data_IF_214263045141
#
_entry.id   IF_214263045141
#
_cell.length_a   1.000
_cell.length_b   1.000
_cell.length_c   1.000
_cell.angle_alpha   90.00
_cell.angle_beta   90.00
_cell.angle_gamma   90.00
#
_symmetry.space_group_name_H-M   'P 1'
#
loop_
_entity.id
_entity.type
_entity.pdbx_description
1 polymer ?
#
# COMPACT_ATOMS: atom_id res chain seq x y z
N UNK A 1 -10.05 -18.33 -19.69
CA UNK A 1 -9.69 -19.85 -18.91
C UNK A 1 -11.02 -19.47 -18.03
N UNK A 2 -12.05 -20.59 -18.40
CA UNK A 2 -12.94 -21.13 -17.80
C UNK A 2 -12.79 -21.19 -16.10
N UNK A 3 -13.77 -20.12 -15.70
CA UNK A 3 -13.34 -20.27 -13.94
C UNK A 3 -14.30 -22.06 -13.66
N UNK A 4 -13.72 -22.14 -12.16
CA UNK A 4 -14.42 -23.30 -11.74
C UNK A 4 -14.08 -23.24 -10.22
N UNK A 5 -15.16 -23.67 -9.04
CA UNK A 5 -15.38 -23.48 -7.62
C UNK A 5 -13.99 -23.85 -7.16
N UNK A 6 -13.71 -22.81 -6.21
CA UNK A 6 -12.57 -23.59 -5.13
C UNK A 6 -11.21 -23.02 -6.06
N UNK A 7 -11.26 -22.37 -7.31
CA UNK A 7 -10.09 -22.17 -7.66
C UNK A 7 -9.39 -20.45 -7.20
N UNK A 8 -8.03 -20.32 -7.39
CA UNK A 8 -7.84 -18.89 -6.76
C UNK A 8 -7.56 -17.92 -7.70
N UNK A 9 -7.79 -16.70 -7.15
CA UNK A 9 -7.85 -15.40 -8.32
C UNK A 9 -7.34 -13.98 -7.38
N UNK A 10 -6.79 -13.38 -7.90
CA UNK A 10 -6.76 -12.38 -7.19
C UNK A 10 -7.40 -10.93 -8.34
N UNK A 11 -7.89 -9.76 -7.79
CA UNK A 11 -8.21 -8.76 -8.26
C UNK A 11 -7.04 -8.03 -8.84
N UNK A 12 -6.64 -6.93 -9.70
CA UNK A 12 -5.93 -6.40 -10.56
C UNK A 12 -5.85 -5.11 -10.07
N UNK A 13 -7.20 -4.85 -10.18
CA UNK A 13 -7.57 -2.97 -9.37
C UNK A 13 -7.26 -3.15 -8.17
N UNK A 14 -7.68 -4.15 -7.22
CA UNK A 14 -7.86 -4.22 -5.41
C UNK A 14 -6.67 -4.99 -4.74
N UNK A 15 -5.95 -4.77 -5.19
CA UNK A 15 -4.79 -5.59 -4.89
C UNK A 15 -4.37 -6.15 -3.26
N UNK A 16 -4.80 -4.97 -2.58
CA UNK A 16 -5.25 -4.86 -1.38
C UNK A 16 -6.29 -5.94 -0.03
N UNK A 17 -7.01 -6.33 -1.55
CA UNK A 17 -8.14 -7.82 -1.33
C UNK A 17 -7.77 -9.19 -0.89
N UNK A 18 -5.89 -9.01 -1.52
CA UNK A 18 -4.97 -10.03 -1.15
C UNK A 18 -5.90 -11.69 -2.29
N UNK A 19 -5.46 -12.49 -2.07
CA UNK A 19 -6.54 -13.77 -2.39
C UNK A 19 -7.87 -14.13 -2.29
N UNK A 20 -8.62 -14.34 -3.38
CA UNK A 20 -9.90 -14.67 -3.32
C UNK A 20 -9.85 -16.49 -4.03
N UNK A 21 -11.10 -16.62 -3.76
CA UNK A 21 -12.12 -17.86 -3.97
C UNK A 21 -12.51 -17.37 -5.16
N UNK A 22 -12.73 -18.76 -5.66
CA UNK A 22 -14.32 -18.97 -6.83
C UNK A 22 -14.93 -19.73 -5.50
N UNK A 23 -16.53 -19.23 -5.28
CA UNK A 23 -17.36 -19.34 -4.24
C UNK A 23 -18.49 -19.62 -5.15
N UNK A 24 -19.06 -18.94 -5.53
CA UNK A 24 -20.10 -19.03 -6.76
C UNK A 24 -20.22 -18.94 -8.39
N UNK A 25 -20.73 -19.37 -9.21
CA UNK A 25 -20.92 -19.14 -10.74
C UNK A 25 -22.29 -18.84 -11.02
N UNK A 26 -22.71 -17.72 -11.81
CA UNK A 26 -23.52 -18.24 -12.78
C UNK A 26 -23.08 -18.10 -14.33
N UNK A 27 -24.06 -18.00 -15.29
CA UNK A 27 -23.84 -17.74 -16.98
C UNK A 27 -23.14 -16.89 -17.27
N UNK A 28 -23.35 -15.53 -16.40
CA UNK A 28 -22.47 -14.39 -16.76
C UNK A 28 -21.77 -14.04 -15.70
N UNK A 29 -21.95 -14.17 -14.22
CA UNK A 29 -20.89 -13.69 -13.17
C UNK A 29 -20.11 -14.52 -12.61
N UNK A 30 -19.04 -14.43 -11.79
CA UNK A 30 -18.14 -15.02 -11.16
C UNK A 30 -18.09 -14.47 -9.83
N UNK A 31 -18.69 -15.06 -8.57
CA UNK A 31 -18.14 -14.56 -7.64
C UNK A 31 -17.18 -14.50 -6.24
N UNK A 32 -15.91 -13.74 -6.47
CA UNK A 32 -14.49 -14.81 -5.55
C UNK A 32 -15.27 -13.78 -4.14
N UNK A 33 -14.47 -14.93 -2.96
CA UNK A 33 -14.54 -14.44 -1.48
C UNK A 33 -13.44 -14.18 -1.27
N UNK A 34 -12.76 -12.92 -0.86
CA UNK A 34 -11.36 -12.64 -0.46
C UNK A 34 -11.40 -12.60 1.19
N UNK A 35 -10.54 -14.14 1.94
CA UNK A 35 -10.80 -14.33 3.44
C UNK A 35 -9.97 -12.82 3.85
N UNK A 36 -8.93 -12.40 3.72
CA UNK A 36 -8.20 -11.19 4.32
C UNK A 36 -9.43 -10.43 4.81
N UNK A 37 -10.45 -9.96 4.06
CA UNK A 37 -11.00 -8.62 4.57
C UNK A 37 -12.23 -9.38 4.36
N UNK A 38 -12.62 -10.64 4.16
CA UNK A 38 -14.35 -11.22 4.17
C UNK A 38 -15.52 -11.26 3.18
N UNK A 39 -14.95 -9.53 2.45
CA UNK A 39 -15.90 -9.37 1.32
C UNK A 39 -15.90 -10.63 0.06
N UNK A 40 -17.37 -10.34 -0.88
CA UNK A 40 -17.41 -11.21 -1.73
C UNK A 40 -17.87 -10.27 -2.69
N UNK A 41 -16.88 -10.29 -3.60
CA UNK A 41 -16.91 -9.36 -5.34
C UNK A 41 -17.43 -9.97 -6.11
N UNK A 42 -18.32 -10.05 -6.87
CA UNK A 42 -18.92 -10.12 -8.44
C UNK A 42 -18.19 -9.36 -9.59
N UNK A 43 -17.84 -10.29 -10.37
CA UNK A 43 -16.89 -9.94 -11.88
C UNK A 43 -17.61 -10.55 -12.83
N UNK A 44 -17.37 -10.08 -14.15
CA UNK A 44 -17.88 -10.33 -15.07
C UNK A 44 -17.58 -11.94 -15.54
N UNK A 45 -17.79 -12.80 -16.13
CA UNK A 45 -16.72 -13.55 -16.51
C UNK A 45 -16.19 -13.18 -17.72
N UNK A 46 -16.60 -12.53 -18.60
CA UNK A 46 -16.09 -11.97 -20.05
C UNK A 46 -15.08 -10.75 -19.09
N UNK A 47 -13.66 -10.14 -19.62
CA UNK A 47 -12.99 -9.17 -19.71
C UNK A 47 -12.81 -8.72 -18.11
N UNK A 48 -13.44 -9.80 -17.08
CA UNK A 48 -12.73 -9.25 -15.58
C UNK A 48 -11.34 -9.00 -15.76
N UNK A 49 -11.13 -8.25 -14.68
CA UNK A 49 -10.17 -7.27 -13.97
C UNK A 49 -9.55 -8.47 -12.82
N UNK A 50 -9.23 -9.52 -13.29
CA UNK A 50 -9.18 -10.50 -12.37
C UNK A 50 -8.09 -11.91 -12.96
N UNK A 51 -7.36 -11.90 -12.30
CA UNK A 51 -5.79 -13.16 -12.72
C UNK A 51 -5.96 -14.35 -11.40
N UNK A 52 -5.62 -15.31 -12.47
CA UNK A 52 -5.47 -16.85 -12.34
C UNK A 52 -4.39 -16.54 -10.86
N UNK A 53 -4.30 -16.99 -9.73
CA UNK A 53 -3.12 -17.48 -8.79
C UNK A 53 -2.91 -18.80 -9.70
N UNK A 54 -1.65 -18.85 -9.47
CA UNK A 54 -0.83 -20.63 -9.87
C UNK A 54 0.74 -20.06 -9.90
N UNK A 55 1.38 -21.15 -9.10
CA UNK A 55 2.41 -21.30 -8.58
C UNK A 55 3.19 -22.63 -9.31
N UNK A 56 4.51 -22.66 -9.50
CA UNK A 56 5.16 -23.62 -10.37
C UNK A 56 6.65 -24.34 -9.59
N UNK A 57 6.68 -25.38 -9.84
CA UNK A 57 7.85 -26.18 -9.45
C UNK A 57 8.95 -25.34 -9.00
N UNK A 58 9.24 -25.73 -7.90
CA UNK A 58 10.57 -25.01 -7.24
C UNK A 58 10.48 -23.77 -6.38
N UNK A 59 8.82 -22.86 -6.59
CA UNK A 59 7.88 -22.15 -5.49
C UNK A 59 8.02 -22.77 -4.17
N UNK A 60 7.65 -21.57 -2.95
CA UNK A 60 7.60 -22.01 -1.53
C UNK A 60 6.45 -21.29 -1.66
N UNK A 61 5.32 -22.24 -1.12
CA UNK A 61 4.13 -21.75 -0.43
C UNK A 61 3.64 -21.56 0.54
N UNK A 62 2.58 -20.87 1.00
CA UNK A 62 1.92 -21.11 2.38
C UNK A 62 0.56 -21.55 2.40
N UNK A 63 0.56 -22.57 3.25
CA UNK A 63 -0.60 -23.18 3.63
C UNK A 63 -1.92 -21.95 4.67
N UNK A 64 -2.88 -21.92 4.40
CA UNK A 64 -3.72 -20.81 5.39
C UNK A 64 -3.43 -21.40 7.19
N UNK A 65 -2.71 -22.40 7.42
CA UNK A 65 -2.23 -23.28 8.74
C UNK A 65 -1.24 -22.70 8.97
N UNK A 66 -0.37 -21.80 8.09
CA UNK A 66 1.01 -21.43 8.67
C UNK A 66 1.92 -21.79 8.05
N UNK A 67 1.89 -23.04 7.86
CA UNK A 67 3.26 -23.98 7.71
C UNK A 67 3.43 -23.30 5.85
N UNK A 68 4.79 -24.11 5.90
CA UNK A 68 5.47 -23.75 4.21
C UNK A 68 5.25 -25.26 3.21
N UNK A 69 5.47 -25.18 2.11
CA UNK A 69 5.47 -26.32 1.26
C UNK A 69 6.24 -25.76 -0.18
N UNK A 70 7.16 -26.60 -0.41
CA UNK A 70 8.48 -26.25 -1.52
C UNK A 70 7.77 -27.15 -2.48
N UNK A 71 7.46 -26.39 -3.51
CA UNK A 71 6.49 -27.39 -4.64
C UNK A 71 7.46 -28.12 -5.47
N UNK A 72 7.05 -29.77 -5.73
CA UNK A 72 7.98 -29.95 -6.76
C UNK A 72 7.62 -30.52 -7.95
N UNK A 73 5.65 -30.43 -7.76
CA UNK A 73 4.69 -31.14 -8.74
C UNK A 73 3.45 -30.25 -8.46
N UNK A 74 3.36 -29.99 -9.97
CA UNK A 74 1.80 -29.25 -9.36
C UNK A 74 0.99 -30.16 -10.85
N UNK A 75 -0.74 -30.68 -9.49
CA UNK A 75 -1.44 -31.62 -10.35
C UNK A 75 -2.52 -31.00 -10.84
N UNK A 76 -3.11 -31.11 -12.15
CA UNK A 76 -4.08 -30.47 -12.38
C UNK A 76 -5.83 -31.20 -12.60
N UNK A 77 -6.52 -31.66 -11.89
CA UNK A 77 -7.63 -32.14 -11.84
C UNK A 77 -8.88 -31.26 -11.77
N UNK A 78 -9.54 -31.54 -13.27
CA UNK A 78 -11.18 -30.74 -13.54
C UNK A 78 -11.38 -29.20 -12.92
N UNK A 79 -9.93 -29.08 -13.15
CA UNK A 79 -9.87 -27.41 -13.21
C UNK A 79 -8.79 -26.59 -11.74
N UNK A 80 -8.73 -27.64 -11.21
CA UNK A 80 -8.34 -27.11 -9.90
C UNK A 80 -7.04 -27.80 -9.92
N UNK A 81 -6.04 -26.54 -9.19
CA UNK A 81 -4.46 -27.26 -9.02
C UNK A 81 -4.29 -28.01 -7.54
N UNK A 82 -3.44 -28.54 -7.45
CA UNK A 82 -2.93 -29.28 -6.33
C UNK A 82 -1.47 -29.77 -6.24
N UNK A 83 -1.11 -29.06 -5.49
CA UNK A 83 0.62 -28.70 -5.30
C UNK A 83 1.39 -29.77 -4.52
N UNK A 84 2.25 -30.87 -5.17
CA UNK A 84 2.81 -31.66 -3.94
C UNK A 84 3.93 -31.36 -3.93
N UNK A 85 4.51 -31.71 -2.59
CA UNK A 85 5.77 -31.20 -2.92
C UNK A 85 6.33 -31.55 -1.05
N UNK A 86 7.44 -30.99 -0.94
CA UNK A 86 8.11 -31.35 0.70
C UNK A 86 7.82 -30.17 1.26
N UNK A 87 7.78 -30.76 2.86
CA UNK A 87 7.02 -29.63 4.16
C UNK A 87 7.80 -29.12 4.69
N UNK A 88 8.16 -27.69 4.97
CA UNK A 88 9.58 -27.21 5.49
C UNK A 88 9.71 -27.56 7.07
N UNK A 89 8.60 -27.70 7.90
CA UNK A 89 8.62 -27.28 9.19
C UNK A 89 8.96 -29.25 9.35
N UNK A 90 8.46 -30.00 8.22
CA UNK A 90 8.61 -31.33 9.09
C UNK A 90 9.48 -32.12 8.60
N UNK A 91 9.83 -31.52 6.97
CA UNK A 91 10.82 -32.56 6.09
C UNK A 91 9.87 -33.44 5.94
N UNK A 92 8.74 -33.78 6.12
CA UNK A 92 8.02 -34.45 4.70
C UNK A 92 7.85 -34.45 3.37
N UNK A 93 7.70 -35.43 3.05
CA UNK A 93 7.99 -35.47 1.56
C UNK A 93 6.64 -35.82 0.70
N UNK A 94 6.03 -35.72 -0.67
CA UNK A 94 4.93 -36.20 -0.83
C UNK A 94 3.56 -35.43 -0.01
N UNK A 95 4.14 -34.00 0.49
CA UNK A 95 2.89 -33.25 0.96
C UNK A 95 1.87 -32.64 0.01
N UNK A 96 0.32 -32.81 -0.14
CA UNK A 96 -0.41 -32.35 -1.11
C UNK A 96 -0.94 -31.12 -0.30
N UNK A 97 -1.18 -30.42 -1.22
CA UNK A 97 -1.45 -28.55 -0.61
C UNK A 97 -2.69 -28.44 -2.06
N UNK A 98 -3.88 -28.26 -1.56
CA UNK A 98 -4.85 -28.17 -2.33
C UNK A 98 -5.19 -26.57 -2.88
N UNK A 99 -5.28 -25.97 -3.72
CA UNK A 99 -5.01 -24.58 -4.26
C UNK A 99 -5.90 -23.95 -2.91
N UNK A 100 -7.29 -24.25 -2.68
CA UNK A 100 -8.39 -23.32 -1.85
C UNK A 100 -7.61 -23.49 -0.42
N UNK A 101 -6.47 -23.96 0.10
CA UNK A 101 -6.33 -24.45 1.04
C UNK A 101 -4.80 -23.18 1.19
N UNK A 102 -4.56 -22.54 0.26
CA UNK A 102 -3.50 -21.26 0.05
C UNK A 102 -4.05 -20.46 1.22
N UNK A 103 -2.65 -19.49 1.67
CA UNK A 103 -3.34 -18.19 2.46
C UNK A 103 -3.65 -17.40 1.61
N UNK A 104 -4.41 -16.34 2.09
CA UNK A 104 -5.11 -15.79 2.08
C UNK A 104 -3.97 -14.08 1.74
N UNK A 105 -3.29 -14.34 2.52
CA UNK A 105 -2.24 -13.00 2.63
C UNK A 105 -1.14 -13.03 1.18
N UNK A 106 -1.68 -14.45 0.60
CA UNK A 106 -0.25 -14.11 -0.48
C UNK A 106 -0.34 -12.97 -1.29
N UNK A 107 0.83 -12.07 -1.30
CA UNK A 107 1.18 -10.55 -2.42
C UNK A 107 2.05 -11.16 -3.37
N UNK A 108 1.72 -11.51 -4.26
CA UNK A 108 3.07 -11.37 -5.47
C UNK A 108 3.64 -10.15 -5.41
N UNK A 109 4.53 -10.37 -4.82
CA UNK A 109 5.43 -9.03 -4.06
C UNK A 109 6.46 -8.66 -5.38
N UNK A 110 7.14 -9.78 -6.05
CA UNK A 110 8.07 -9.84 -7.11
C UNK A 110 7.43 -9.76 -8.81
N UNK A 111 7.91 -8.41 -8.95
CA UNK A 111 7.52 -8.05 -10.76
C UNK A 111 7.43 -9.41 -11.58
N UNK A 112 8.55 -10.19 -11.79
CA UNK A 112 9.08 -11.20 -12.42
C UNK A 112 7.84 -12.32 -12.24
N UNK A 113 7.07 -12.32 -11.14
CA UNK A 113 6.10 -13.86 -11.17
C UNK A 113 4.90 -13.05 -11.75
N UNK A 114 5.02 -11.70 -12.06
CA UNK A 114 3.12 -11.12 -12.31
C UNK A 114 3.88 -11.10 -14.11
N UNK A 115 5.36 -11.07 -14.49
CA UNK A 115 5.29 -11.18 -16.21
C UNK A 115 5.63 -12.49 -16.72
N UNK A 116 5.64 -13.10 -15.64
CA UNK A 116 5.71 -14.93 -15.75
C UNK A 116 4.41 -15.07 -16.08
N UNK A 117 3.57 -14.87 -15.36
CA UNK A 117 1.67 -14.81 -14.95
C UNK A 117 1.34 -14.21 -15.96
N UNK A 118 1.80 -13.55 -17.30
CA UNK A 118 1.39 -12.64 -18.31
C UNK A 118 0.45 -10.94 -17.97
N UNK A 119 0.76 -10.79 -16.81
CA UNK A 119 0.43 -9.59 -16.04
C UNK A 119 1.70 -8.42 -16.83
N UNK A 120 1.31 -7.64 -17.55
CA UNK A 120 2.04 -6.61 -18.29
C UNK A 120 1.35 -5.47 -17.87
N UNK A 121 1.79 -4.85 -17.30
CA UNK A 121 1.13 -3.12 -17.07
C UNK A 121 1.50 -2.45 -18.24
N UNK A 122 0.46 -1.47 -18.38
CA UNK A 122 1.03 -0.58 -19.19
C UNK A 122 2.41 0.27 -19.11
N UNK A 123 3.09 0.71 -20.35
CA UNK A 123 4.49 1.16 -20.30
C UNK A 123 4.70 2.59 -20.07
N UNK A 124 3.65 3.09 -20.05
CA UNK A 124 3.64 4.59 -19.60
C UNK A 124 3.14 4.56 -17.37
N UNK A 125 2.89 3.84 -17.38
CA UNK A 125 2.28 3.36 -15.74
C UNK A 125 3.68 3.11 -15.27
N UNK A 126 4.51 2.02 -15.97
CA UNK A 126 6.01 1.74 -15.63
C UNK A 126 6.69 3.05 -15.20
N UNK A 127 6.67 3.66 -16.55
CA UNK A 127 7.75 5.18 -16.34
C UNK A 127 6.70 5.84 -15.24
N UNK A 128 5.89 6.01 -14.88
CA UNK A 128 5.40 7.34 -13.90
C UNK A 128 5.70 6.70 -12.48
N UNK A 129 5.71 5.65 -12.44
CA UNK A 129 6.04 4.87 -11.03
C UNK A 129 7.44 4.91 -10.70
N UNK A 130 8.58 4.70 -12.11
CA UNK A 130 9.59 5.24 -11.57
C UNK A 130 9.59 6.27 -11.27
N UNK A 131 9.40 7.50 -12.23
CA UNK A 131 9.58 9.16 -12.29
C UNK A 131 9.13 9.67 -10.73
N UNK A 132 7.80 9.06 -10.43
CA UNK A 132 7.22 9.42 -8.92
C UNK A 132 8.02 8.89 -7.91
N UNK A 133 8.65 7.34 -8.15
CA UNK A 133 9.14 7.51 -6.68
C UNK A 133 11.04 8.28 -6.95
N UNK A 134 11.86 8.41 -7.78
CA UNK A 134 13.04 9.59 -8.17
C UNK A 134 11.94 10.78 -7.68
N UNK A 135 11.35 11.54 -7.98
CA UNK A 135 11.06 12.91 -7.62
C UNK A 135 10.61 12.83 -6.13
N UNK A 136 10.03 12.16 -5.93
CA UNK A 136 9.49 12.27 -4.04
C UNK A 136 10.82 11.76 -3.50
N UNK A 137 11.76 10.93 -3.86
CA UNK A 137 12.72 10.95 -3.07
C UNK A 137 13.87 12.15 -3.11
N UNK A 138 13.66 12.90 -4.36
CA UNK A 138 14.33 14.35 -4.44
C UNK A 138 13.56 15.36 -3.36
N UNK A 139 12.38 15.14 -3.62
CA UNK A 139 11.89 16.07 -2.59
C UNK A 139 12.08 16.28 -0.95
N UNK A 140 11.77 15.18 -0.81
CA UNK A 140 12.31 14.77 1.10
C UNK A 140 13.75 14.88 1.19
N UNK A 141 14.24 14.73 0.56
CA UNK A 141 15.68 14.91 1.07
C UNK A 141 15.98 16.85 0.44
N UNK A 142 15.02 17.83 0.39
CA UNK A 142 15.63 19.05 0.21
C UNK A 142 15.97 19.43 1.56
N UNK A 143 16.66 20.50 1.42
CA UNK A 143 17.06 21.20 3.13
C UNK A 143 15.94 21.75 3.39
N UNK A 144 15.31 22.57 2.91
CA UNK A 144 14.31 23.13 3.05
C UNK A 144 13.40 22.56 3.35
N UNK A 145 12.56 21.16 3.24
CA UNK A 145 11.71 20.63 3.28
C UNK A 145 10.64 21.34 4.35
N UNK A 146 9.11 21.22 3.92
CA UNK A 146 8.14 22.59 5.06
C UNK A 146 7.78 23.42 5.00
N UNK A 147 8.89 24.47 4.08
CA UNK A 147 8.98 25.55 3.94
C UNK A 147 8.74 26.25 2.74
N UNK A 148 7.93 25.36 1.54
CA UNK A 148 7.80 25.46 0.39
C UNK A 148 6.17 25.49 -0.17
N UNK A 149 5.62 24.89 0.59
CA UNK A 149 3.94 24.55 0.19
C UNK A 149 3.37 25.73 1.19
N UNK A 150 4.08 26.75 1.65
CA UNK A 150 3.05 27.57 2.12
C UNK A 150 2.68 28.84 1.44
N UNK A 151 1.28 28.92 1.46
CA UNK A 151 0.82 30.40 0.68
C UNK A 151 1.63 31.69 1.06
N UNK A 152 2.48 31.83 1.22
CA UNK A 152 3.22 33.13 1.95
C UNK A 152 4.26 33.52 0.90
N UNK A 153 4.63 34.98 1.12
CA UNK A 153 5.95 35.64 0.90
C UNK A 153 6.72 35.19 1.25
N UNK A 154 7.87 35.29 0.85
CA UNK A 154 8.94 34.89 1.34
C UNK A 154 10.24 35.90 2.12
N UNK A 155 9.70 35.62 3.02
CA UNK A 155 10.22 36.95 3.80
C UNK A 155 11.56 36.59 4.70
N UNK A 156 12.83 36.79 4.47
CA UNK A 156 13.92 36.06 5.60
C UNK A 156 13.33 36.34 6.61
N UNK A 157 12.96 36.72 7.34
CA UNK A 157 13.21 37.23 8.99
C UNK A 157 11.97 35.84 9.62
N UNK A 158 11.07 35.50 8.83
CA UNK A 158 9.87 34.37 9.04
C UNK A 158 10.53 33.31 8.84
N UNK A 159 11.37 33.23 7.72
CA UNK A 159 12.04 31.97 7.00
C UNK A 159 12.88 31.83 7.72
N UNK A 160 13.78 32.33 8.40
CA UNK A 160 14.98 32.11 9.57
C UNK A 160 14.49 31.72 10.79
N UNK A 161 13.63 32.25 11.48
CA UNK A 161 12.85 31.81 12.28
C UNK A 161 11.85 30.22 12.20
N UNK A 162 11.17 29.90 11.41
CA UNK A 162 10.56 28.63 10.56
C UNK A 162 11.84 27.81 10.50
N UNK A 163 13.06 28.14 10.13
CA UNK A 163 13.98 26.97 9.81
C UNK A 163 15.13 26.99 10.98
N UNK A 164 15.41 27.59 12.09
CA UNK A 164 15.92 27.35 13.32
C UNK A 164 14.91 26.63 14.17
N UNK A 165 13.62 27.20 14.31
CA UNK A 165 12.73 26.77 15.24
C UNK A 165 12.11 25.52 15.05
N UNK A 166 11.41 25.42 13.50
CA UNK A 166 10.60 24.05 13.40
C UNK A 166 11.44 22.70 13.65
N UNK A 167 12.52 22.98 13.39
CA UNK A 167 13.76 21.99 12.93
C UNK A 167 14.06 21.65 14.71
N UNK A 168 13.66 22.07 15.51
CA UNK A 168 14.04 21.73 17.10
C UNK A 168 12.85 20.20 17.48
N UNK A 169 13.74 19.48 18.05
CA UNK A 169 12.82 18.61 18.77
C UNK A 169 11.61 19.24 19.97
N UNK A 170 11.11 19.05 20.20
CA UNK A 170 9.75 19.81 21.36
C UNK A 170 10.14 21.28 21.04
N UNK A 171 9.92 22.03 20.16
CA UNK A 171 10.31 23.45 20.33
C UNK A 171 9.23 24.17 21.50
N UNK A 172 10.06 24.94 22.66
CA UNK A 172 9.75 26.01 23.13
C UNK A 172 9.86 27.78 23.16
N UNK A 173 9.22 28.31 22.58
CA UNK A 173 9.71 29.39 22.21
C UNK A 173 8.57 30.52 22.36
N UNK A 174 9.19 31.87 22.43
CA UNK A 174 8.02 32.56 22.75
C UNK A 174 8.22 33.84 21.07
N UNK A 175 7.31 34.22 20.26
CA UNK A 175 7.44 34.70 19.07
C UNK A 175 6.77 36.01 20.17
N UNK A 176 7.59 36.91 19.83
CA UNK A 176 7.22 38.52 20.74
C UNK A 176 7.56 39.29 19.57
N UNK A 177 7.85 39.24 17.99
CA UNK A 177 7.98 40.34 16.97
C UNK A 177 6.80 41.57 17.15
N UNK A 178 7.09 42.40 16.76
CA UNK A 178 5.91 43.48 16.50
C UNK A 178 4.49 43.24 16.20
N UNK A 179 3.48 43.78 16.14
CA UNK A 179 2.28 43.63 15.29
C UNK A 179 2.79 43.79 14.02
N UNK A 180 2.13 42.94 13.20
CA UNK A 180 2.06 42.50 11.68
C UNK A 180 2.84 41.81 11.39
N UNK A 181 4.06 41.33 11.73
CA UNK A 181 5.80 41.14 11.71
C UNK A 181 5.09 39.72 11.07
N UNK A 182 4.06 39.00 11.38
CA UNK A 182 3.52 37.89 10.55
C UNK A 182 4.33 36.68 11.95
N UNK A 183 3.92 37.03 13.31
CA UNK A 183 3.63 35.83 14.42
C UNK A 183 2.95 34.69 14.04
N UNK A 184 1.62 34.52 13.21
CA UNK A 184 0.98 33.58 12.97
C UNK A 184 1.22 32.85 12.13
N UNK A 185 1.99 33.61 11.05
CA UNK A 185 2.54 33.06 9.79
C UNK A 185 3.68 32.25 10.19
N UNK A 186 4.54 32.56 10.93
CA UNK A 186 5.96 31.73 11.98
C UNK A 186 5.78 30.64 12.42
N UNK A 187 4.33 31.08 13.08
CA UNK A 187 3.64 29.49 14.24
C UNK A 187 2.96 28.60 12.90
N UNK A 188 2.72 29.07 11.71
CA UNK A 188 2.23 28.38 11.27
C UNK A 188 3.35 26.84 10.34
N UNK A 189 4.16 28.23 9.78
CA UNK A 189 5.41 27.11 9.36
C UNK A 189 6.39 26.36 10.05
N UNK A 190 6.54 26.50 11.22
CA UNK A 190 6.48 25.90 12.53
C UNK A 190 6.01 24.91 12.68
N UNK A 191 4.64 24.33 12.71
CA UNK A 191 3.33 23.87 12.67
C UNK A 191 3.21 22.78 11.60
N UNK A 192 3.59 23.53 10.41
CA UNK A 192 3.56 22.69 9.42
C UNK A 192 4.99 21.72 8.84
N UNK A 193 6.26 22.17 9.27
CA UNK A 193 7.20 21.23 9.34
C UNK A 193 6.82 20.34 10.45
N UNK A 194 6.44 20.41 12.05
CA UNK A 194 6.73 19.38 12.60
C UNK A 194 5.57 18.27 12.24
N UNK A 195 4.55 18.71 11.57
CA UNK A 195 3.53 17.84 11.09
C UNK A 195 4.22 16.88 9.74
N UNK A 196 4.87 17.67 8.75
CA UNK A 196 5.58 17.48 7.24
C UNK A 196 6.42 15.85 8.13
N UNK A 197 7.48 16.60 8.65
CA UNK A 197 8.11 15.54 9.35
C UNK A 197 7.79 14.51 10.19
N UNK A 198 6.75 14.36 10.24
CA UNK A 198 5.72 13.30 11.84
C UNK A 198 6.33 13.38 13.26
N UNK A 199 7.44 14.72 13.38
CA UNK A 199 7.72 14.94 14.56
C UNK A 199 6.13 15.13 16.00
N UNK A 200 5.17 15.83 14.89
CA UNK A 200 3.77 15.86 15.59
C UNK A 200 2.71 15.56 14.79
N UNK A 201 1.45 14.99 15.35
CA UNK A 201 0.70 14.11 14.66
C UNK A 201 -0.91 15.36 15.20
N UNK A 202 -0.64 15.79 16.21
CA UNK A 202 -1.45 16.51 17.25
C UNK A 202 -0.95 17.67 17.43
N UNK A 203 -2.18 19.12 17.43
CA UNK A 203 -1.33 20.57 17.31
C UNK A 203 -2.71 20.76 18.59
N UNK A 204 -2.69 21.61 19.54
CA UNK A 204 -3.35 22.60 19.93
C UNK A 204 -3.11 24.13 19.99
N UNK A 205 -3.94 24.66 19.48
CA UNK A 205 -4.02 26.36 19.62
C UNK A 205 -5.05 26.62 20.40
N UNK A 206 -4.54 27.68 20.89
CA UNK A 206 -5.80 27.87 22.24
C UNK A 206 -5.40 29.45 21.68
N UNK A 207 -6.56 29.82 21.33
CA UNK A 207 -6.73 31.60 21.01
C UNK A 207 -8.55 32.12 22.19
N UNK A 208 -8.08 33.23 22.05
CA UNK A 208 -9.41 33.88 22.49
C UNK A 208 -10.74 33.74 21.52
N UNK A 209 -11.66 33.64 21.50
CA UNK A 209 -13.00 33.57 21.01
C UNK A 209 -13.13 33.97 20.14
N UNK A 210 -13.10 35.57 20.05
CA UNK A 210 -12.88 36.78 18.71
C UNK A 210 -11.54 35.92 17.85
N UNK A 211 -10.75 35.82 17.97
CA UNK A 211 -9.59 35.51 17.36
C UNK A 211 -9.50 33.71 16.22
N UNK A 212 -10.96 32.90 16.70
CA UNK A 212 -11.22 31.64 16.23
C UNK A 212 -11.11 31.93 14.93
N UNK A 213 -11.69 32.42 14.17
CA UNK A 213 -12.23 32.22 12.78
C UNK A 213 -10.96 32.60 12.06
N UNK A 214 -10.38 33.89 12.77
CA UNK A 214 -9.01 33.98 11.95
C UNK A 214 -8.25 33.01 11.56
N UNK A 215 -7.93 32.13 12.50
CA UNK A 215 -6.88 31.02 12.60
C UNK A 215 -7.50 29.74 11.88
N UNK A 216 -8.80 29.42 11.39
CA UNK A 216 -9.52 28.40 10.78
C UNK A 216 -9.28 28.47 9.61
#
# INVERSE_FOLDING_TARGET
>A
MPFTLGQRWISDTESELGLGTVVAMDARTVTLLFPSTGENRLYARSDSPVTRVMFNPGDTITSHEGWQLHIDEVKEENGLLAYVGTRLDTEETNVTLREVLLDSKLVFSKPQDRLFAGQIDRMDRFALRYRARKFQSEQYRMPYSGLRGQRTNLIPHQLNIAHDVGRRHAPRVLLADEVGLGKTIEAGMILHQQLLSGAAERVLIIVPETLQHQWL
#
